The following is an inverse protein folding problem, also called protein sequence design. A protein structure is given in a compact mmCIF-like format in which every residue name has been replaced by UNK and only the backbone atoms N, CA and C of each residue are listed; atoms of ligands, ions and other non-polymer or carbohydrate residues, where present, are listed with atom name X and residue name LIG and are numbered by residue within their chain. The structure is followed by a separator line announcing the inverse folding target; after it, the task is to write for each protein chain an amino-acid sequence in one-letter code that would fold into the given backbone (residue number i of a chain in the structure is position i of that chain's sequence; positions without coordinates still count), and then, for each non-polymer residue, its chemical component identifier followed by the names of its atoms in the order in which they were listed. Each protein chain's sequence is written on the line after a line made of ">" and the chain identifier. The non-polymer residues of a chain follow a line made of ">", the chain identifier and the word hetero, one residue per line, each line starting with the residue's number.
data_IF_082728737316
#
_entry.id   IF_082728737316
#
_cell.length_a   1.000
_cell.length_b   1.000
_cell.length_c   1.000
_cell.angle_alpha   90.00
_cell.angle_beta   90.00
_cell.angle_gamma   90.00
#
_symmetry.space_group_name_H-M   'P 1'
#
loop_
_entity.id
_entity.type
_entity.pdbx_description
1 polymer ?
#
# COMPACT_ATOMS: atom_id res chain seq x y z
N UNK A 1 13.73 -26.26 -12.09
CA UNK A 1 14.07 -25.48 -10.83
C UNK A 1 13.69 -24.09 -11.20
N UNK A 2 14.15 -23.24 -12.07
CA UNK A 2 14.43 -21.90 -12.23
C UNK A 2 13.49 -21.21 -12.01
N UNK A 3 12.04 -21.39 -13.13
CA UNK A 3 10.61 -21.60 -12.66
C UNK A 3 9.90 -21.43 -11.60
N UNK A 4 10.44 -22.65 -10.66
CA UNK A 4 9.33 -22.33 -9.67
C UNK A 4 10.25 -21.41 -8.66
N UNK A 5 11.46 -21.57 -8.41
CA UNK A 5 12.06 -20.24 -7.78
C UNK A 5 11.67 -18.70 -8.06
N UNK A 6 11.40 -18.61 -9.29
CA UNK A 6 11.11 -17.43 -9.29
C UNK A 6 9.30 -16.73 -9.13
N UNK A 7 8.68 -17.80 -9.45
CA UNK A 7 7.23 -17.88 -9.07
C UNK A 7 7.34 -17.52 -7.22
N UNK A 8 7.91 -18.83 -6.58
CA UNK A 8 7.79 -18.25 -5.00
C UNK A 8 7.86 -16.80 -4.44
N UNK A 9 9.47 -15.76 -5.64
CA UNK A 9 9.50 -14.99 -5.02
C UNK A 9 8.65 -14.11 -5.39
N UNK A 10 7.79 -13.73 -6.30
CA UNK A 10 7.23 -13.21 -6.81
C UNK A 10 5.76 -13.18 -6.03
N UNK A 11 5.31 -14.26 -5.23
CA UNK A 11 3.99 -14.65 -4.77
C UNK A 11 4.35 -14.20 -3.12
N UNK A 12 5.51 -14.28 -3.19
CA UNK A 12 5.96 -13.99 -1.77
C UNK A 12 6.60 -12.24 -1.47
N UNK A 13 6.57 -11.77 -2.75
CA UNK A 13 6.52 -10.30 -3.12
C UNK A 13 4.84 -9.65 -3.32
N UNK A 14 4.07 -10.22 -3.88
CA UNK A 14 2.88 -10.34 -3.54
C UNK A 14 2.39 -9.96 -2.25
N UNK A 15 2.44 -11.19 -1.75
CA UNK A 15 1.95 -11.11 -0.35
C UNK A 15 2.90 -10.18 0.97
N UNK A 16 3.57 -9.92 0.63
CA UNK A 16 5.06 -8.55 1.16
C UNK A 16 4.12 -7.28 0.51
N UNK A 17 3.65 -6.96 -0.34
CA UNK A 17 2.89 -6.06 -0.91
C UNK A 17 1.93 -5.41 -0.32
N UNK A 18 0.92 -6.22 0.12
CA UNK A 18 -0.31 -6.28 0.61
C UNK A 18 -0.06 -6.37 2.24
N UNK A 19 0.56 -7.25 2.52
CA UNK A 19 1.30 -7.01 4.45
C UNK A 19 1.29 -5.31 4.64
N UNK A 20 2.41 -4.55 3.67
CA UNK A 20 2.95 -3.28 3.27
C UNK A 20 1.94 -2.76 3.03
N UNK A 21 1.11 -2.71 2.39
CA UNK A 21 -0.09 -1.66 1.62
C UNK A 21 -0.95 -1.56 3.41
N UNK A 22 -1.19 -2.48 3.98
CA UNK A 22 -2.24 -2.67 5.18
C UNK A 22 -1.51 -1.93 6.45
N UNK A 23 -0.28 -1.97 6.55
CA UNK A 23 1.00 -1.11 7.49
C UNK A 23 0.91 0.14 6.74
N UNK A 24 1.16 0.44 6.12
CA UNK A 24 1.04 1.57 5.59
C UNK A 24 0.18 2.91 5.33
N UNK A 25 -1.06 1.99 4.87
CA UNK A 25 -2.30 2.58 4.94
C UNK A 25 -2.36 2.76 6.71
N UNK A 26 -2.41 1.73 7.53
CA UNK A 26 -2.43 1.97 8.59
C UNK A 26 -1.74 3.34 9.86
N UNK A 27 -0.86 3.49 9.10
CA UNK A 27 0.68 4.03 9.63
C UNK A 27 0.08 5.53 9.28
N UNK A 28 -0.20 5.56 8.11
CA UNK A 28 -0.46 6.48 7.18
C UNK A 28 -1.52 7.68 7.79
N UNK A 29 -2.51 7.07 7.85
CA UNK A 29 -4.34 7.10 7.82
C UNK A 29 -3.49 7.46 9.81
N UNK A 30 -2.86 6.98 10.51
CA UNK A 30 -2.40 7.02 11.79
C UNK A 30 -1.79 8.61 11.68
N UNK A 31 -1.05 8.92 11.56
CA UNK A 31 -0.38 10.21 11.69
C UNK A 31 -1.36 11.38 10.75
N UNK A 32 -1.98 11.25 9.49
CA UNK A 32 -3.02 12.18 9.68
C UNK A 32 -4.00 11.96 10.46
N UNK A 33 -4.55 11.27 11.44
CA UNK A 33 -5.32 11.57 12.45
C UNK A 33 -4.44 12.25 13.51
N UNK A 34 -3.45 11.90 13.71
CA UNK A 34 -2.56 12.83 14.81
C UNK A 34 -2.28 14.41 14.64
N UNK A 35 -2.51 14.24 13.35
CA UNK A 35 -2.25 15.85 13.12
C UNK A 35 -3.48 16.87 13.02
N UNK A 36 -5.02 15.86 13.31
CA UNK A 36 -6.30 16.36 13.50
C UNK A 36 -6.90 15.67 15.33
N UNK A 37 -6.40 16.35 15.84
CA UNK A 37 -6.73 15.52 17.57
C UNK A 37 -8.29 15.67 17.64
N UNK A 38 -9.62 16.46 16.62
CA UNK A 38 -10.48 16.34 16.49
C UNK A 38 -11.20 15.23 16.03
N UNK A 39 -10.53 14.57 15.38
CA UNK A 39 -10.97 13.29 14.13
C UNK A 39 -10.70 12.12 15.61
N UNK A 40 -9.46 12.35 16.30
CA UNK A 40 -8.97 11.07 17.21
C UNK A 40 -10.22 10.97 18.27
N UNK A 41 -10.68 11.99 18.57
CA UNK A 41 -11.46 12.32 19.66
C UNK A 41 -13.03 12.00 19.59
N UNK A 42 -13.49 12.07 18.06
CA UNK A 42 -14.68 11.60 17.07
C UNK A 42 -14.48 10.07 17.35
N UNK A 43 -13.26 10.03 16.62
CA UNK A 43 -13.16 8.27 16.31
C UNK A 43 -13.40 7.61 17.82
N UNK A 44 -12.97 8.08 18.57
CA UNK A 44 -13.19 7.29 20.15
C UNK A 44 -14.49 7.70 20.88
N UNK A 45 -15.34 8.47 20.62
CA UNK A 45 -16.67 8.85 20.91
C UNK A 45 -17.43 7.84 20.58
N UNK A 46 -17.21 7.93 18.85
CA UNK A 46 -18.00 6.78 18.04
C UNK A 46 -17.69 5.36 18.52
N UNK A 47 -16.67 5.15 18.44
CA UNK A 47 -15.95 3.76 19.23
C UNK A 47 -16.92 3.41 20.62
N UNK A 48 -16.97 3.94 21.52
CA UNK A 48 -17.46 4.07 22.91
C UNK A 48 -19.28 4.01 22.52
N UNK A 49 -19.79 4.75 21.63
CA UNK A 49 -21.58 5.09 21.79
C UNK A 49 -21.82 3.57 20.76
N UNK A 50 -20.85 3.29 19.64
CA UNK A 50 -21.67 1.85 19.02
C UNK A 50 -20.82 0.88 19.60
N UNK A 51 -20.31 0.63 20.37
CA UNK A 51 -19.27 -0.69 21.11
C UNK A 51 -19.12 -1.19 19.42
N UNK A 52 -17.95 -0.87 18.90
CA UNK A 52 -18.10 -0.86 17.12
C UNK A 52 -17.12 -2.45 17.37
N UNK A 53 -17.44 -3.62 17.55
CA UNK A 53 -16.48 -4.54 18.14
C UNK A 53 -15.50 -4.56 16.78
N UNK A 54 -14.16 -5.12 16.60
CA UNK A 54 -13.34 -5.45 15.41
C UNK A 54 -13.47 -6.45 14.76
N UNK A 55 -14.55 -7.88 15.27
CA UNK A 55 -14.94 -8.30 15.05
C UNK A 55 -16.18 -9.14 13.91
N UNK A 56 -16.83 -8.28 14.04
CA UNK A 56 -18.36 -7.97 13.32
C UNK A 56 -18.18 -7.43 11.88
N UNK A 57 -18.27 -7.92 11.55
CA UNK A 57 -17.22 -7.66 9.69
C UNK A 57 -17.43 -8.98 8.72
N UNK A 58 -18.84 -9.60 8.94
CA UNK A 58 -19.64 -10.61 8.17
C UNK A 58 -20.47 -10.29 7.14
N UNK A 59 -21.41 -9.35 7.27
CA UNK A 59 -22.25 -9.13 6.50
C UNK A 59 -22.13 -7.82 5.63
N UNK A 60 -22.77 -7.49 4.20
CA UNK A 60 -22.26 -6.37 3.63
C UNK A 60 -23.06 -5.23 4.08
N UNK A 61 -24.24 -5.50 4.67
CA UNK A 61 -25.60 -3.90 5.63
C UNK A 61 -24.37 -3.85 6.72
N UNK A 62 -23.82 -4.77 7.78
CA UNK A 62 -22.91 -3.83 8.16
C UNK A 62 -21.57 -3.47 8.16
N UNK A 63 -21.12 -4.21 7.06
CA UNK A 63 -19.98 -2.79 6.52
C UNK A 63 -20.90 -1.79 5.99
N UNK A 64 -21.62 -1.83 5.37
CA UNK A 64 -22.54 -0.47 4.66
C UNK A 64 -23.06 0.43 6.08
N UNK A 65 -23.34 0.18 7.26
CA UNK A 65 -23.59 0.42 8.42
C UNK A 65 -22.55 1.54 9.40
N UNK A 66 -21.42 0.70 8.95
CA UNK A 66 -20.13 1.22 9.86
C UNK A 66 -19.56 2.14 9.01
N UNK A 67 -19.50 1.86 7.13
CA UNK A 67 -19.20 3.24 6.21
C UNK A 67 -19.81 4.28 6.82
N UNK A 68 -21.66 4.01 6.78
CA UNK A 68 -22.21 5.11 7.11
C UNK A 68 -21.69 6.37 8.37
N UNK A 69 -21.69 5.59 9.68
CA UNK A 69 -20.96 6.06 10.82
C UNK A 69 -19.74 6.69 10.79
N UNK A 70 -18.88 5.70 10.05
CA UNK A 70 -17.37 6.56 9.86
C UNK A 70 -17.63 7.77 9.09
N UNK A 71 -18.43 7.93 7.74
CA UNK A 71 -18.33 8.44 7.13
C UNK A 71 -17.79 9.91 7.24
N UNK A 72 -18.49 10.97 8.26
CA UNK A 72 -18.11 11.96 8.72
C UNK A 72 -16.39 12.34 9.31
N UNK A 73 -16.40 11.06 9.34
CA UNK A 73 -14.41 10.90 9.76
C UNK A 73 -13.61 11.01 8.73
N UNK A 74 -13.71 9.92 8.12
CA UNK A 74 -13.47 9.62 6.85
C UNK A 74 -13.33 10.67 5.78
N UNK A 75 -14.48 11.28 5.36
CA UNK A 75 -14.43 12.63 4.76
C UNK A 75 -13.27 14.03 5.17
N UNK A 76 -13.12 14.14 6.66
CA UNK A 76 -12.24 15.17 7.32
C UNK A 76 -10.34 14.38 6.78
N UNK A 77 -10.37 13.53 6.21
CA UNK A 77 -8.96 12.97 6.21
C UNK A 77 -8.71 13.06 4.79
N UNK A 78 -7.05 13.60 5.31
CA UNK A 78 -6.25 13.97 3.78
C UNK A 78 -5.98 12.53 2.92
N UNK A 79 -6.65 12.05 2.34
CA UNK A 79 -6.81 11.06 1.52
C UNK A 79 -4.87 11.16 0.58
N UNK A 80 -4.96 12.32 -0.02
CA UNK A 80 -4.11 12.93 -0.89
C UNK A 80 -2.57 12.11 -0.14
N UNK A 81 -2.34 12.60 0.85
CA UNK A 81 -1.31 12.64 1.76
C UNK A 81 -0.89 10.74 2.29
N UNK A 82 -2.45 10.42 2.98
CA UNK A 82 -2.56 8.77 2.82
C UNK A 82 -2.05 8.20 1.70
N UNK A 83 -2.01 8.73 0.76
CA UNK A 83 -1.99 7.83 -0.85
C UNK A 83 -0.82 7.80 -1.10
N UNK A 84 -0.06 9.44 -1.20
CA UNK A 84 1.07 9.27 -1.14
C UNK A 84 1.89 8.57 -0.33
N UNK A 85 2.08 8.18 0.49
CA UNK A 85 2.85 8.00 1.60
C UNK A 85 2.75 6.49 1.99
N UNK A 86 1.27 5.78 2.03
CA UNK A 86 1.22 4.17 1.46
C UNK A 86 1.85 3.90 0.19
N UNK A 87 1.67 5.08 -1.11
CA UNK A 87 2.15 4.52 -1.77
C UNK A 87 4.40 4.31 -1.88
N UNK A 88 4.49 5.47 -1.37
CA UNK A 88 6.14 5.52 -1.31
C UNK A 88 6.73 4.50 -0.68
N UNK A 89 6.06 4.09 0.61
CA UNK A 89 6.39 3.07 1.56
C UNK A 89 6.40 1.67 0.63
N UNK A 90 4.83 1.42 0.54
CA UNK A 90 4.68 0.54 -0.11
C UNK A 90 5.43 0.16 -0.92
N UNK A 91 5.36 0.77 -2.09
CA UNK A 91 6.20 0.18 -3.54
C UNK A 91 7.92 0.31 -3.36
N UNK A 92 8.07 1.22 -2.63
CA UNK A 92 9.71 0.71 -2.79
C UNK A 92 10.35 -0.12 -2.24
N UNK A 93 9.64 -0.41 -0.58
CA UNK A 93 9.85 -2.06 0.08
C UNK A 93 9.41 -3.19 -0.84
N UNK A 94 8.16 -3.10 -1.68
CA UNK A 94 8.04 -4.14 -2.30
C UNK A 94 9.20 -4.39 -3.72
N UNK A 95 8.98 -3.77 -3.94
CA UNK A 95 10.02 -3.28 -5.28
C UNK A 95 11.28 -3.75 -5.05
N UNK A 96 12.52 -2.81 -3.92
CA UNK A 96 13.24 -3.61 -2.87
C UNK A 96 13.26 -5.03 -2.63
N UNK A 97 12.61 -5.41 -2.17
CA UNK A 97 12.64 -7.24 -1.91
C UNK A 97 12.79 -8.03 -2.84
N UNK A 98 11.46 -7.33 -3.88
CA UNK A 98 11.67 -7.90 -5.48
C UNK A 98 12.86 -8.17 -6.04
N UNK A 99 13.78 -7.08 -6.11
CA UNK A 99 15.22 -6.99 -7.00
C UNK A 99 16.27 -7.87 -5.91
N UNK A 100 15.69 -7.40 -4.62
CA UNK A 100 16.77 -8.01 -3.42
C UNK A 100 16.38 -10.14 -3.52
N UNK A 101 15.60 -10.41 -4.44
CA UNK A 101 15.30 -11.53 -4.70
C UNK A 101 15.38 -12.48 -6.14
N UNK A 102 14.97 -11.39 -6.75
CA UNK A 102 14.97 -12.07 -8.12
C UNK A 102 15.64 -11.85 -8.92
N UNK A 103 16.99 -10.68 -8.34
CA UNK A 103 17.83 -9.71 -9.36
C UNK A 103 17.85 -9.21 -10.49
N UNK A 104 16.17 -8.78 -10.44
CA UNK A 104 15.65 -8.45 -11.97
C UNK A 104 14.33 -7.59 -11.85
N UNK A 105 14.86 -6.29 -12.09
CA UNK A 105 13.76 -5.63 -11.94
C UNK A 105 12.59 -5.22 -12.74
N UNK A 106 12.55 -5.97 -13.94
CA UNK A 106 11.48 -5.37 -15.07
C UNK A 106 10.41 -6.18 -14.58
N UNK A 107 9.74 -7.06 -13.69
CA UNK A 107 8.24 -7.36 -13.84
C UNK A 107 8.05 -6.02 -12.07
N UNK A 108 8.74 -5.75 -11.56
CA UNK A 108 8.20 -4.65 -10.62
C UNK A 108 6.95 -3.62 -10.71
N UNK A 109 7.11 -3.26 -11.81
CA UNK A 109 6.21 -2.16 -12.50
C UNK A 109 4.93 -3.23 -12.67
N UNK A 110 4.42 -4.75 -12.42
CA UNK A 110 3.46 -5.47 -12.36
C UNK A 110 3.00 -5.01 -10.62
N UNK A 111 3.24 -4.48 -9.64
CA UNK A 111 3.05 -4.52 -8.58
C UNK A 111 1.71 -3.55 -8.72
N UNK A 112 1.98 -2.15 -8.79
CA UNK A 112 1.19 -1.25 -8.51
C UNK A 112 -0.69 -1.58 -9.63
N UNK A 113 0.18 -2.02 -10.97
CA UNK A 113 -0.83 -2.44 -11.56
C UNK A 113 -2.22 -3.43 -10.49
N UNK A 114 -1.34 -4.64 -10.38
CA UNK A 114 -2.15 -5.74 -9.43
C UNK A 114 -2.63 -4.96 -8.44
N UNK A 115 -2.17 -4.33 -7.51
CA UNK A 115 -3.27 -3.71 -6.50
C UNK A 115 -3.84 -2.70 -6.99
N UNK A 116 -4.17 -1.91 -8.40
CA UNK A 116 -5.17 -1.36 -9.15
C UNK A 116 -6.20 -2.27 -9.45
N UNK A 117 -6.12 -3.60 -9.81
CA UNK A 117 -6.98 -4.95 -10.45
C UNK A 117 -7.40 -5.37 -9.54
N UNK A 118 -7.18 -5.47 -8.00
CA UNK A 118 -7.44 -6.14 -6.88
C UNK A 118 -7.78 -4.72 -6.06
N UNK A 119 -8.23 -3.53 -5.90
CA UNK A 119 -8.99 -2.76 -5.43
C UNK A 119 -8.40 -2.46 -4.43
N UNK A 120 -6.99 -2.68 -4.04
CA UNK A 120 -6.21 -2.35 -2.89
C UNK A 120 -5.20 -1.27 -3.55
N UNK A 121 -5.44 -0.54 -3.96
CA UNK A 121 -3.89 0.47 -4.95
C UNK A 121 -4.28 1.82 -3.84
N UNK A 122 -3.86 2.34 -3.30
CA UNK A 122 -4.15 4.07 -2.52
C UNK A 122 -4.32 4.82 -3.47
N UNK A 123 -3.87 4.71 -4.87
CA UNK A 123 -4.70 6.35 -5.82
C UNK A 123 -5.95 5.77 -6.00
N UNK A 124 -6.70 4.57 -6.18
CA UNK A 124 -7.91 4.15 -6.01
C UNK A 124 -9.28 3.95 -4.90
N UNK A 125 -8.49 4.07 -3.84
CA UNK A 125 -9.26 3.58 -2.34
C UNK A 125 -9.83 4.49 -2.14
N UNK A 126 -10.04 5.93 -2.79
CA UNK A 126 -10.33 7.01 -2.22
C UNK A 126 -12.21 7.34 -2.77
N UNK A 127 -11.70 7.09 -4.18
CA UNK A 127 -12.78 6.81 -5.30
C UNK A 127 -13.85 5.62 -4.99
N UNK A 128 -13.00 4.34 -4.22
CA UNK A 128 -14.04 3.04 -3.93
C UNK A 128 -14.86 3.60 -2.83
N UNK A 129 -14.38 4.43 -1.46
CA UNK A 129 -14.68 4.75 -0.27
C UNK A 129 -16.18 6.32 -0.38
N UNK A 130 -15.89 6.54 -1.74
CA UNK A 130 -16.88 7.92 -2.40
C UNK A 130 -18.43 7.02 -2.86
N UNK A 131 -17.86 5.73 -3.95
CA UNK A 131 -18.77 5.11 -4.43
C UNK A 131 -19.33 4.11 -3.04
N UNK A 132 -18.74 4.02 -2.29
CA UNK A 132 -19.60 3.45 -0.69
C UNK A 132 -19.80 4.35 -0.24
N UNK A 133 -20.46 5.82 -0.13
CA UNK A 133 -21.33 6.49 -0.03
C UNK A 133 -20.17 7.53 1.25
N UNK A 134 -19.21 7.60 1.40
CA UNK A 134 -18.18 8.99 2.05
C UNK A 134 -17.74 9.94 1.34
N UNK A 135 -18.87 11.20 1.57
CA UNK A 135 -18.31 12.57 0.67
C UNK A 135 -17.29 12.75 0.70
N UNK A 136 -17.00 13.81 -0.66
CA UNK A 136 -15.34 14.43 -0.38
C UNK A 136 -14.37 13.89 -0.34
N UNK A 137 -13.60 12.64 -0.36
CA UNK A 137 -13.12 11.89 -0.32
C UNK A 137 -11.90 11.38 -1.69
N UNK A 138 -12.98 12.24 -2.83
CA UNK A 138 -12.41 11.03 -4.33
C UNK A 138 -11.14 12.23 -4.55
N UNK A 139 -10.40 11.41 -5.42
CA UNK A 139 -8.82 12.38 -5.93
C UNK A 139 -9.25 12.45 -7.08
N UNK A 140 -8.78 13.61 -7.65
CA UNK A 140 -9.04 14.21 -9.06
C UNK A 140 -7.99 13.05 -9.95
N UNK A 141 -8.70 12.65 -10.90
CA UNK A 141 -7.75 12.09 -12.30
C UNK A 141 -6.36 12.23 -12.02
N UNK A 142 -6.12 13.49 -12.26
CA UNK A 142 -4.80 14.05 -12.31
C UNK A 142 -3.77 13.57 -11.64
N UNK A 143 -4.69 13.56 -10.37
CA UNK A 143 -3.99 13.19 -8.57
C UNK A 143 -3.73 11.41 -8.64
N UNK A 144 -4.42 10.68 -8.91
CA UNK A 144 -4.77 9.74 -9.54
C UNK A 144 -2.95 8.92 -10.45
N UNK A 145 -3.33 9.89 -11.50
CA UNK A 145 -2.16 9.69 -12.59
C UNK A 145 -0.76 9.66 -12.12
N UNK A 146 -0.52 10.49 -11.55
CA UNK A 146 0.10 11.32 -10.49
C UNK A 146 0.78 9.93 -9.91
N UNK A 147 0.26 9.82 -8.66
CA UNK A 147 0.15 8.67 -7.97
C UNK A 147 1.06 7.45 -8.32
N UNK A 148 -0.24 6.77 -9.71
CA UNK A 148 0.34 5.66 -10.29
C UNK A 148 1.98 5.76 -10.97
N UNK A 149 2.09 7.08 -11.06
CA UNK A 149 3.55 7.08 -11.75
C UNK A 149 4.25 7.32 -10.82
N UNK A 150 4.47 8.07 -9.33
CA UNK A 150 5.20 7.77 -8.39
C UNK A 150 5.63 6.38 -7.47
N UNK A 151 4.09 5.54 -7.44
CA UNK A 151 4.21 4.17 -7.46
C UNK A 151 4.95 2.85 -8.21
N UNK A 152 4.67 3.52 -9.57
CA UNK A 152 6.17 2.63 -10.56
C UNK A 152 7.47 3.26 -10.47
N UNK A 153 7.64 4.67 -9.98
CA UNK A 153 8.76 4.93 -9.72
C UNK A 153 9.61 4.38 -8.80
N UNK A 154 9.22 4.39 -7.81
CA UNK A 154 9.04 3.61 -6.54
C UNK A 154 9.51 2.81 -6.55
N UNK A 155 8.25 2.34 -7.07
CA UNK A 155 8.62 0.17 -7.22
C UNK A 155 10.07 -0.10 -8.01
N UNK A 156 10.20 0.93 -9.30
CA UNK A 156 11.53 0.69 -9.95
C UNK A 156 12.95 0.60 -9.12
N UNK A 157 13.03 2.15 -8.89
CA UNK A 157 13.83 2.34 -7.98
C UNK A 157 14.33 1.56 -6.83
N UNK A 158 13.07 1.06 -5.91
CA UNK A 158 13.35 -0.07 -5.05
C UNK A 158 14.51 -1.04 -5.48
N UNK A 159 13.30 -1.63 -6.58
CA UNK A 159 13.63 -3.25 -7.18
C UNK A 159 15.82 -2.56 -7.50
N UNK A 160 15.87 -1.55 -7.88
CA UNK A 160 17.42 -1.82 -8.61
C UNK A 160 18.46 -1.55 -7.24
N UNK A 161 17.58 -1.02 -6.11
CA UNK A 161 18.69 -0.68 -4.72
C UNK A 161 18.51 -2.26 -4.42
N UNK A 162 17.65 -2.97 -4.08
CA UNK A 162 17.50 -4.22 -3.85
C UNK A 162 18.79 -4.95 -4.47
N UNK A 163 18.36 -5.21 -6.04
CA UNK A 163 19.35 -5.82 -6.98
C UNK A 163 20.79 -5.71 -6.92
N UNK A 164 20.69 -4.45 -6.67
CA UNK A 164 22.42 -3.86 -6.32
C UNK A 164 22.75 -4.62 -5.44
N UNK A 165 22.32 -4.34 -4.07
CA UNK A 165 22.89 -5.13 -2.81
C UNK A 165 23.42 -6.56 -2.48
N UNK A 166 22.39 -7.21 -3.55
CA UNK A 166 23.11 -8.48 -4.12
C UNK A 166 24.70 -8.59 -4.90
N UNK A 167 24.50 -7.77 -5.80
CA UNK A 167 25.61 -7.64 -6.43
C UNK A 167 27.05 -7.39 -5.70
N UNK A 168 26.89 -6.78 -4.36
CA UNK A 168 27.93 -6.74 -3.18
C UNK A 168 28.87 -8.11 -2.96
N UNK A 169 27.42 -8.98 -2.80
CA UNK A 169 28.17 -10.11 -1.99
C UNK A 169 28.58 -11.27 -3.25
N UNK A 170 28.62 -10.78 -4.82
CA UNK A 170 29.52 -12.03 -5.84
C UNK A 170 30.29 -10.62 -5.88
N UNK A 171 31.70 -10.75 -5.54
CA UNK A 171 32.90 -10.56 -5.71
C UNK A 171 33.48 -12.07 -5.72
N UNK A 172 34.12 -12.10 -6.68
CA UNK A 172 34.42 -13.38 -7.31
C UNK A 172 36.18 -13.52 -6.41
N UNK A 173 35.76 -14.05 -5.36
CA UNK A 173 36.80 -15.41 -4.58
C UNK A 173 37.51 -16.18 -5.73
N UNK A 174 37.81 -16.35 -6.99
CA UNK A 174 38.17 -17.40 -7.79
C UNK A 174 39.45 -16.58 -8.77
N UNK A 175 40.37 -16.08 -8.50
CA UNK A 175 41.45 -15.37 -9.26
C UNK A 175 42.81 -15.48 -8.33
N UNK A 176 43.11 -16.35 -8.79
CA UNK A 176 44.42 -16.51 -9.24
C UNK A 176 44.97 -18.26 -9.70
N UNK A 177 45.13 -18.96 -10.89
CA UNK A 177 45.75 -19.65 -11.33
C UNK A 177 47.02 -19.28 -11.25
N UNK A 178 47.94 -20.12 -10.50
CA UNK A 178 49.67 -20.05 -10.48
C UNK A 178 50.01 -21.26 -10.03
#
# INVERSE_FOLDING_TARGET
>A
MLRLRTFFIYTAAVFLMYLLLGLSFYLASFLVMKQNPEIERDLEELTRIYHLDPVELRTEPAVRERVELLAPILSRIDWRLVALLASLTTFSMAGFFCGRFSGDPRWVGVLPLLAVVTGHNPAIIPTLMENQGVPDVQLPFGVQVALLTIQLLSAYFGAELGARMLGRSRSPANGKSA
#
